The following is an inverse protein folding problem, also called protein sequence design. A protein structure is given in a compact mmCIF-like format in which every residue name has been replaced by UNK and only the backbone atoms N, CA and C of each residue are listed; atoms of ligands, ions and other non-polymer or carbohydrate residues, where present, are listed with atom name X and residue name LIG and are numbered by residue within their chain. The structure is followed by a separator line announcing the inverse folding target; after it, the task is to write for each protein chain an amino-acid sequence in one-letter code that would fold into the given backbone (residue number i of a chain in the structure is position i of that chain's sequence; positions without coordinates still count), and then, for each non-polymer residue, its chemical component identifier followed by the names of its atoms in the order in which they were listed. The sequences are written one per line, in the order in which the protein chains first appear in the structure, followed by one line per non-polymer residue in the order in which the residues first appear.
data_IF_346016543449
#
_entry.id   IF_346016543449
#
_cell.length_a   1.000
_cell.length_b   1.000
_cell.length_c   1.000
_cell.angle_alpha   90.00
_cell.angle_beta   90.00
_cell.angle_gamma   90.00
#
_symmetry.space_group_name_H-M   'P 1'
#
loop_
_entity.id
_entity.type
_entity.pdbx_description
1 polymer ?
#
# COMPACT_ATOMS: atom_id res chain seq x y z
N UNK A 1 14.15 8.04 -8.56
CA UNK A 1 13.96 6.42 -7.89
C UNK A 1 13.85 5.25 -8.67
N UNK A 2 14.16 4.51 -8.08
CA UNK A 2 14.08 2.78 -8.51
C UNK A 2 12.66 2.32 -8.26
N UNK A 3 12.20 1.34 -8.79
CA UNK A 3 10.93 0.81 -8.91
C UNK A 3 10.94 0.17 -7.58
N UNK A 4 12.35 -0.70 -7.27
CA UNK A 4 12.22 -1.31 -5.80
C UNK A 4 12.36 -0.56 -4.59
N UNK A 5 13.22 0.69 -4.78
CA UNK A 5 13.26 1.83 -3.68
C UNK A 5 11.29 2.10 -3.39
N UNK A 6 10.71 2.93 -4.51
CA UNK A 6 9.70 2.48 -4.30
C UNK A 6 8.49 1.93 -3.62
N UNK A 7 8.87 0.67 -4.00
CA UNK A 7 8.28 -0.38 -3.33
C UNK A 7 8.33 -0.48 -2.14
N UNK A 8 9.85 -0.34 -1.56
CA UNK A 8 10.62 -0.53 -0.18
C UNK A 8 9.61 0.86 0.80
N UNK A 9 9.68 1.72 -0.15
CA UNK A 9 9.15 3.44 0.83
C UNK A 9 7.64 2.40 0.95
N UNK A 10 6.92 2.56 -0.05
CA UNK A 10 5.46 2.31 0.32
C UNK A 10 5.37 1.04 1.31
N UNK A 11 6.00 -0.02 1.63
CA UNK A 11 5.63 -0.96 2.46
C UNK A 11 6.12 -0.23 4.05
N UNK A 12 7.67 0.68 3.80
CA UNK A 12 7.84 0.65 5.65
C UNK A 12 6.47 2.40 5.77
N UNK A 13 6.01 2.68 4.86
CA UNK A 13 5.03 3.94 5.32
C UNK A 13 3.60 3.29 5.92
N UNK A 14 3.35 1.86 5.22
CA UNK A 14 2.42 1.04 5.68
C UNK A 14 2.76 0.40 6.87
N UNK A 15 4.16 -0.14 7.10
CA UNK A 15 4.33 -0.60 8.61
C UNK A 15 3.97 0.76 9.65
N UNK A 16 4.62 1.86 9.68
CA UNK A 16 5.55 3.01 10.51
C UNK A 16 4.11 3.60 10.87
N UNK A 17 2.55 3.29 9.52
CA UNK A 17 1.09 3.90 9.64
C UNK A 17 1.65 5.58 9.09
N UNK A 18 2.43 5.44 8.53
CA UNK A 18 2.63 7.16 7.64
C UNK A 18 2.39 7.08 7.02
N UNK A 19 0.77 7.99 7.01
CA UNK A 19 -0.57 8.46 5.78
C UNK A 19 0.61 8.64 5.24
N UNK A 20 1.13 9.98 5.54
CA UNK A 20 1.52 11.33 4.28
C UNK A 20 3.13 10.38 3.25
N UNK A 21 3.47 9.65 4.09
CA UNK A 21 4.38 9.24 3.56
C UNK A 21 3.84 8.39 2.06
N UNK A 22 3.00 7.56 2.05
CA UNK A 22 2.24 6.74 1.46
C UNK A 22 1.57 7.56 0.39
N UNK A 23 1.02 8.52 0.56
CA UNK A 23 0.38 9.60 -0.18
C UNK A 23 1.30 9.91 -0.89
N UNK A 24 2.40 10.75 -0.71
CA UNK A 24 3.26 11.36 -1.15
C UNK A 24 3.98 10.50 -2.51
N UNK A 25 3.89 8.77 -2.83
CA UNK A 25 4.51 8.04 -4.09
C UNK A 25 3.09 8.02 -4.85
N UNK A 26 2.33 8.90 -4.67
CA UNK A 26 1.72 8.27 -5.52
C UNK A 26 1.23 10.15 -6.57
N UNK A 27 0.67 9.64 -7.62
CA UNK A 27 0.05 11.18 -8.64
C UNK A 27 -1.16 11.70 -7.93
N UNK A 28 -0.94 13.00 -7.83
CA UNK A 28 -2.27 14.16 -7.35
C UNK A 28 -3.36 12.94 -7.66
N UNK A 29 -4.03 12.86 -8.90
CA UNK A 29 -5.23 12.25 -9.05
C UNK A 29 -5.36 10.91 -9.45
N UNK A 30 -4.45 9.68 -8.74
CA UNK A 30 -4.09 8.36 -9.06
C UNK A 30 -5.81 7.99 -8.48
N UNK A 31 -6.29 6.62 -8.35
CA UNK A 31 -7.04 6.15 -8.12
C UNK A 31 -6.47 4.65 -7.41
N UNK A 32 -6.91 3.93 -6.70
CA UNK A 32 -7.00 2.67 -6.19
C UNK A 32 -8.40 1.71 -6.42
N UNK A 33 -8.34 0.70 -7.26
CA UNK A 33 -8.99 -0.17 -6.82
C UNK A 33 -9.32 -1.55 -6.25
N UNK A 34 -10.20 -1.55 -5.25
CA UNK A 34 -9.68 -2.66 -3.90
C UNK A 34 -11.24 -3.21 -3.69
N UNK A 35 -11.09 -4.91 -4.15
CA UNK A 35 -12.25 -5.79 -3.74
C UNK A 35 -12.99 -5.34 -2.64
N UNK A 36 -12.57 -4.77 -1.83
CA UNK A 36 -13.24 -4.37 -0.18
C UNK A 36 -13.59 -3.22 -0.44
N UNK A 37 -13.05 -2.20 -1.22
CA UNK A 37 -13.36 -0.94 -0.61
C UNK A 37 -13.95 -0.13 -2.13
N UNK A 38 -13.69 -1.07 -3.14
CA UNK A 38 -14.00 -0.12 -4.40
C UNK A 38 -12.98 0.11 -4.78
N UNK A 39 -13.32 1.04 -6.01
CA UNK A 39 -12.49 2.19 -6.83
C UNK A 39 -12.96 3.35 -6.10
N UNK A 40 -11.82 3.94 -5.44
CA UNK A 40 -11.69 5.24 -4.81
C UNK A 40 -10.70 6.34 -4.86
N UNK A 41 -10.30 7.44 -5.07
CA UNK A 41 -9.19 8.61 -4.45
C UNK A 41 -8.13 7.83 -3.67
N UNK A 42 -6.81 7.82 -4.63
CA UNK A 42 -5.74 7.42 -2.85
C UNK A 42 -6.05 7.90 -1.36
N UNK A 43 -5.88 9.46 -1.71
CA UNK A 43 -6.73 9.84 0.29
C UNK A 43 -7.47 8.90 0.59
N UNK A 44 -8.99 8.90 0.12
CA UNK A 44 -10.01 8.79 0.22
C UNK A 44 -9.77 6.97 1.06
N UNK A 45 -9.31 6.54 0.04
CA UNK A 45 -8.82 4.77 0.14
C UNK A 45 -8.11 4.63 1.43
N UNK A 46 -6.80 5.54 1.98
CA UNK A 46 -6.06 5.39 2.64
C UNK A 46 -6.44 5.67 3.97
N UNK A 47 -7.33 7.14 4.21
CA UNK A 47 -8.07 7.45 5.25
C UNK A 47 -9.18 6.15 5.77
N UNK A 48 -9.50 5.47 4.63
CA UNK A 48 -10.76 4.30 5.75
C UNK A 48 -10.03 3.58 5.97
N UNK A 49 -8.99 2.69 5.05
CA UNK A 49 -8.12 1.40 5.56
C UNK A 49 -7.14 2.18 6.80
N UNK A 50 -6.72 3.35 7.13
CA UNK A 50 -6.14 3.15 8.38
C UNK A 50 -6.97 3.29 9.72
N UNK A 51 -7.93 3.83 9.25
CA UNK A 51 -9.37 3.74 10.45
C UNK A 51 -9.66 2.33 10.48
N UNK A 52 -9.95 1.40 9.96
CA UNK A 52 -10.31 0.27 9.40
C UNK A 52 -9.29 -1.05 10.03
N UNK A 53 -8.13 -0.44 10.08
CA UNK A 53 -7.20 -1.22 10.81
C UNK A 53 -6.32 -1.17 11.78
N UNK A 54 -6.37 -1.83 12.79
CA UNK A 54 -4.79 -1.73 13.67
C UNK A 54 -3.66 -2.44 13.27
N UNK A 55 -2.65 -1.02 13.61
CA UNK A 55 -1.43 -1.51 13.20
C UNK A 55 -0.83 -2.86 12.88
N UNK A 56 -0.69 -2.68 11.56
CA UNK A 56 -0.03 -4.13 10.78
C UNK A 56 0.95 -4.44 10.46
N UNK A 57 1.89 -5.48 10.72
CA UNK A 57 3.12 -5.97 10.23
C UNK A 57 3.12 -6.41 8.89
N UNK A 58 3.57 -5.92 8.18
CA UNK A 58 3.81 -5.88 6.91
C UNK A 58 5.34 -6.99 6.00
N UNK A 59 5.58 -7.76 5.63
CA UNK A 59 6.91 -8.04 5.47
C UNK A 59 6.72 -8.23 3.67
N UNK A 60 7.62 -7.66 3.44
CA UNK A 60 8.02 -8.05 1.63
C UNK A 60 8.06 -9.40 1.77
N UNK A 61 7.77 -9.92 1.11
CA UNK A 61 7.94 -11.44 0.29
C UNK A 61 8.68 -11.34 -1.32
N UNK A 62 8.21 -11.11 -1.86
CA UNK A 62 8.05 -10.87 -3.15
C UNK A 62 8.18 -9.13 -4.46
N UNK A 63 8.86 -8.97 -5.00
CA UNK A 63 8.47 -7.91 -6.23
C UNK A 63 8.47 -8.70 -7.30
N UNK A 64 7.73 -8.29 -8.33
CA UNK A 64 7.38 -9.25 -9.87
C UNK A 64 7.11 -7.88 -10.66
N UNK A 65 7.47 -7.71 -11.57
CA UNK A 65 7.55 -6.59 -12.55
C UNK A 65 7.01 -7.92 -13.37
N UNK A 66 5.98 -7.11 -14.58
CA UNK A 66 5.27 -7.69 -15.48
C UNK A 66 5.98 -7.56 -16.80
N UNK A 67 6.57 -8.13 -17.69
CA UNK A 67 7.52 -8.23 -18.59
C UNK A 67 6.85 -7.45 -19.92
N UNK A 68 5.65 -6.87 -20.14
CA UNK A 68 4.80 -7.08 -21.30
C UNK A 68 4.38 -5.92 -20.97
N UNK A 69 4.54 -4.79 -22.65
CA UNK A 69 4.44 -3.14 -22.58
C UNK A 69 3.66 -1.73 -21.40
N UNK A 70 3.38 -2.40 -19.90
CA UNK A 70 2.37 -1.97 -19.49
C UNK A 70 3.48 -1.86 -17.89
N UNK A 71 4.27 -0.49 -17.13
CA UNK A 71 4.43 -0.64 -16.20
C UNK A 71 3.91 -0.55 -14.81
N UNK A 72 3.44 -2.24 -14.48
CA UNK A 72 3.01 -3.11 -14.02
C UNK A 72 3.59 -3.50 -12.84
N UNK A 73 3.44 -3.39 -11.68
CA UNK A 73 4.45 -4.08 -10.31
C UNK A 73 3.18 -4.91 -9.23
N UNK A 74 3.82 -5.93 -9.37
CA UNK A 74 2.91 -7.02 -8.14
C UNK A 74 3.43 -6.85 -6.76
N UNK A 75 3.70 -6.50 -5.66
CA UNK A 75 3.75 -6.78 -4.60
C UNK A 75 3.13 -8.23 -3.70
N UNK A 76 3.95 -8.87 -3.21
CA UNK A 76 3.65 -10.09 -2.43
C UNK A 76 4.11 -9.96 -1.48
N UNK A 77 3.49 -9.62 0.10
CA UNK A 77 3.44 -9.27 1.18
C UNK A 77 2.49 -10.36 2.11
N UNK A 78 3.19 -10.48 3.19
CA UNK A 78 2.07 -11.01 4.50
C UNK A 78 1.59 -9.65 5.01
N UNK A 79 0.73 -9.54 5.68
CA UNK A 79 -0.13 -8.46 6.60
C UNK A 79 -0.27 -9.22 8.37
N UNK A 80 0.09 -8.86 8.78
CA UNK A 80 -0.67 -9.61 10.23
C UNK A 80 -1.47 -8.10 10.61
N UNK A 81 -3.05 -8.34 11.12
CA UNK A 81 -3.89 -7.11 11.68
C UNK A 81 -3.27 -7.61 12.82
N UNK A 82 -3.17 -7.14 14.20
CA UNK A 82 -3.08 -7.69 15.30
C UNK A 82 -4.69 -7.22 15.63
N UNK A 83 -5.38 -7.62 15.91
CA UNK A 83 -6.85 -6.78 16.63
C UNK A 83 -6.52 -7.69 18.14
N UNK A 84 -6.19 -6.44 19.06
CA UNK A 84 -6.13 -6.40 20.28
C UNK A 84 -7.56 -6.50 20.30
N UNK A 85 -7.61 -7.47 20.94
CA UNK A 85 -9.50 -7.28 21.72
C UNK A 85 -9.09 -7.06 22.95
N UNK A 86 -9.80 -5.90 23.35
CA UNK A 86 -9.69 -5.97 25.39
C UNK A 86 -10.94 -6.26 25.80
#
# INVERSE_FOLDING_TARGET
MTIENLCKQYLDGLNQGNIDLVLSLFERDATISSPLYGNKPVKTFYDELFADTSLSETTLLHISKESDEQDAIALHFNGFVAQTYL
#
